data_IF_317741607801
#
_entry.id   IF_317741607801
#
_cell.length_a   1.000
_cell.length_b   1.000
_cell.length_c   1.000
_cell.angle_alpha   90.00
_cell.angle_beta   90.00
_cell.angle_gamma   90.00
#
_symmetry.space_group_name_H-M   'P 1'
#
loop_
_entity.id
_entity.type
_entity.pdbx_description
1 polymer ?
#
# COMPACT_ATOMS: atom_id res chain seq x y z
N UNK A 1 -4.34 8.01 -8.75
CA UNK A 1 -3.16 7.26 -9.68
C UNK A 1 -4.43 7.01 -11.17
N UNK A 2 -4.48 7.35 -12.11
CA UNK A 2 -5.26 6.61 -12.88
C UNK A 2 -4.45 4.92 -13.30
N UNK A 3 -5.64 4.32 -13.59
CA UNK A 3 -5.04 2.90 -14.25
C UNK A 3 -4.03 2.87 -14.60
N UNK A 4 -4.09 3.66 -15.97
CA UNK A 4 -3.61 3.89 -16.91
C UNK A 4 -1.99 4.05 -17.02
N UNK A 5 -1.73 4.27 -15.83
CA UNK A 5 -0.23 4.51 -14.89
C UNK A 5 0.77 3.16 -14.53
N UNK A 6 -0.14 2.62 -14.82
CA UNK A 6 0.17 1.14 -13.93
C UNK A 6 0.82 0.38 -15.27
N UNK A 7 2.45 0.41 -15.26
CA UNK A 7 2.81 -0.22 -16.29
C UNK A 7 2.81 -2.02 -15.58
N UNK A 8 3.29 -2.00 -14.68
CA UNK A 8 3.37 -3.39 -13.81
C UNK A 8 2.62 -3.77 -13.03
N UNK A 9 1.39 -4.42 -12.93
CA UNK A 9 -0.04 -4.94 -12.43
C UNK A 9 -0.01 -5.45 -11.14
N UNK A 10 1.45 -5.87 -10.78
CA UNK A 10 1.15 -6.77 -9.40
C UNK A 10 2.57 -6.73 -8.27
N UNK A 11 1.45 -6.34 -7.65
CA UNK A 11 2.49 -5.64 -6.18
C UNK A 11 3.20 -6.95 -5.71
N UNK A 12 4.44 -7.14 -5.70
CA UNK A 12 5.26 -9.06 -5.39
C UNK A 12 5.65 -8.35 -4.34
N UNK A 13 5.80 -9.05 -3.21
CA UNK A 13 6.18 -9.16 -1.88
C UNK A 13 7.48 -10.71 -1.31
N UNK A 14 7.92 -10.73 -1.16
CA UNK A 14 8.68 -12.40 -0.55
C UNK A 14 9.55 -11.87 0.52
N UNK A 15 9.62 -12.84 1.01
CA UNK A 15 10.50 -13.30 2.38
C UNK A 15 11.53 -14.39 1.98
N UNK A 16 12.51 -14.15 2.25
CA UNK A 16 13.32 -15.58 1.76
C UNK A 16 14.55 -15.96 3.15
N UNK A 17 14.29 -16.96 3.39
CA UNK A 17 15.45 -17.07 4.48
C UNK A 17 16.62 -18.17 3.59
N UNK A 18 18.08 -17.57 3.87
CA UNK A 18 18.90 -17.69 3.02
C UNK A 18 19.51 -19.48 3.85
N UNK A 19 19.49 -20.32 2.74
CA UNK A 19 20.24 -21.48 2.97
C UNK A 19 21.92 -21.39 2.22
N UNK A 20 22.29 -22.21 3.35
CA UNK A 20 23.76 -22.39 3.19
C UNK A 20 24.32 -23.43 2.16
N UNK A 21 23.53 -24.17 1.30
CA UNK A 21 23.95 -24.92 0.41
C UNK A 21 23.01 -24.58 -0.96
N UNK A 22 22.60 -22.87 -1.37
CA UNK A 22 22.07 -22.33 -2.13
C UNK A 22 22.70 -21.58 -2.42
N UNK A 23 22.61 -20.71 -3.99
CA UNK A 23 23.51 -19.36 -4.20
C UNK A 23 23.56 -18.30 -3.03
N UNK A 24 24.85 -18.02 -2.85
CA UNK A 24 25.07 -17.17 -1.70
C UNK A 24 24.74 -15.57 -2.15
N UNK A 25 24.63 -15.13 -1.21
CA UNK A 25 23.07 -13.96 -1.06
C UNK A 25 24.48 -12.75 -1.57
N UNK A 26 24.09 -11.39 -2.76
CA UNK A 26 24.97 -10.85 -2.67
C UNK A 26 23.67 -9.44 -3.45
N UNK A 27 23.81 -8.34 -1.52
CA UNK A 27 22.68 -7.66 -2.15
C UNK A 27 22.24 -6.35 -3.08
N UNK A 28 24.18 -6.18 -4.04
CA UNK A 28 24.28 -5.61 -4.99
C UNK A 28 23.61 -6.35 -6.32
N UNK A 29 24.22 -7.47 -6.57
CA UNK A 29 23.96 -8.31 -7.65
C UNK A 29 22.29 -8.52 -7.39
N UNK A 30 21.98 -9.33 -6.50
CA UNK A 30 20.39 -9.18 -5.93
C UNK A 30 19.44 -8.47 -6.67
N UNK A 31 19.84 -7.06 -6.54
CA UNK A 31 19.33 -5.67 -6.83
C UNK A 31 19.61 -5.69 -7.77
N UNK A 32 20.28 -5.33 -8.86
CA UNK A 32 20.53 -5.25 -10.06
C UNK A 32 20.15 -6.73 -11.49
N UNK A 33 19.72 -7.93 -10.51
CA UNK A 33 19.19 -8.95 -11.45
C UNK A 33 17.04 -8.61 -10.94
N UNK A 34 16.84 -8.32 -9.55
CA UNK A 34 15.79 -8.36 -9.23
C UNK A 34 15.01 -7.14 -10.32
N UNK A 35 15.62 -6.00 -10.02
CA UNK A 35 15.37 -4.69 -11.16
C UNK A 35 14.71 -4.79 -12.74
N UNK A 36 15.24 -6.46 -13.20
CA UNK A 36 14.79 -6.34 -14.23
C UNK A 36 13.13 -7.19 -14.50
N UNK A 37 13.07 -7.84 -13.21
CA UNK A 37 11.37 -7.73 -13.16
C UNK A 37 10.60 -7.01 -12.67
N UNK A 38 10.78 -5.75 -12.85
CA UNK A 38 10.24 -4.28 -12.88
C UNK A 38 10.18 -3.37 -11.99
N UNK A 39 9.90 -2.21 -11.45
CA UNK A 39 9.71 -1.20 -10.96
C UNK A 39 9.55 -1.40 -9.58
N UNK A 40 9.92 0.13 -8.84
CA UNK A 40 9.29 0.30 -7.28
C UNK A 40 10.51 -1.06 -6.62
N UNK A 41 11.39 -1.21 -7.14
CA UNK A 41 12.42 -2.67 -6.09
C UNK A 41 12.70 -1.53 -4.57
N UNK A 42 12.31 -2.59 -3.37
CA UNK A 42 12.48 -2.21 -2.36
C UNK A 42 13.10 -3.57 -2.29
N UNK A 43 14.41 -3.42 -1.35
CA UNK A 43 15.42 -4.53 -0.73
C UNK A 43 15.82 -4.42 0.35
N UNK A 44 15.53 -5.20 1.64
CA UNK A 44 16.17 -4.99 2.57
C UNK A 44 16.42 -6.83 3.39
N UNK A 45 17.42 -6.64 3.75
CA UNK A 45 18.09 -8.04 4.17
C UNK A 45 18.97 -7.52 4.74
N UNK A 46 18.93 -9.05 5.94
CA UNK A 46 20.34 -9.05 7.07
C UNK A 46 20.99 -10.42 6.99
N UNK A 47 21.53 -10.84 7.90
CA UNK A 47 22.56 -12.35 7.55
C UNK A 47 21.25 -13.49 7.68
N UNK A 48 20.05 -13.21 7.70
CA UNK A 48 19.22 -14.20 7.51
C UNK A 48 18.05 -14.63 6.86
N UNK A 49 18.02 -13.63 6.48
CA UNK A 49 16.86 -13.14 5.29
C UNK A 49 17.02 -12.18 4.33
N UNK A 50 16.27 -12.02 3.37
CA UNK A 50 15.69 -10.88 2.60
C UNK A 50 14.45 -10.41 2.36
N UNK A 51 14.13 -9.42 2.39
CA UNK A 51 12.60 -9.29 2.33
C UNK A 51 12.53 -8.03 0.83
N UNK A 52 11.55 -8.41 0.18
CA UNK A 52 11.83 -7.25 -1.21
C UNK A 52 10.23 -7.27 -1.49
N UNK A 53 9.81 -5.86 -1.98
CA UNK A 53 8.62 -5.65 -2.55
C UNK A 53 9.32 -4.97 -4.16
N UNK A 54 8.41 -5.46 -4.93
CA UNK A 54 8.54 -4.84 -6.16
C UNK A 54 7.34 -5.19 -6.72
N UNK A 55 7.17 -4.02 -8.21
CA UNK A 55 6.14 -4.30 -9.11
C UNK A 55 6.05 -5.07 -10.36
N UNK A 56 5.71 -5.97 -10.55
CA UNK A 56 6.02 -6.72 -11.93
C UNK A 56 4.94 -7.09 -12.18
N UNK A 57 4.80 -7.94 -13.50
CA UNK A 57 3.95 -8.17 -14.05
C UNK A 57 3.91 -10.35 -14.26
N UNK A 58 5.16 -10.57 -13.88
CA UNK A 58 5.07 -11.97 -13.44
C UNK A 58 5.99 -12.35 -11.94
N UNK A 59 4.30 -12.01 -10.97
CA UNK A 59 5.12 -12.40 -9.45
C UNK A 59 5.80 -13.66 -9.60
N UNK A 60 5.30 -14.59 -10.36
CA UNK A 60 6.11 -15.91 -10.51
C UNK A 60 7.75 -16.35 -10.48
N UNK A 61 8.20 -15.18 -11.44
CA UNK A 61 9.81 -14.94 -11.91
C UNK A 61 10.23 -14.46 -10.27
N UNK A 62 9.60 -13.76 -10.11
CA UNK A 62 10.39 -13.04 -8.88
C UNK A 62 10.13 -14.05 -8.06
N UNK A 63 9.41 -14.74 -7.33
CA UNK A 63 9.50 -16.00 -6.51
C UNK A 63 10.49 -16.81 -6.89
N UNK A 64 10.37 -17.46 -7.92
CA UNK A 64 11.47 -19.02 -8.39
C UNK A 64 12.80 -17.95 -8.34
N UNK A 65 13.48 -16.78 -8.61
CA UNK A 65 14.41 -16.59 -8.50
C UNK A 65 14.82 -16.13 -7.00
N UNK A 66 13.78 -15.58 -6.17
CA UNK A 66 14.21 -15.55 -4.50
C UNK A 66 14.27 -17.12 -4.22
N UNK A 67 13.76 -17.75 -4.44
CA UNK A 67 14.07 -19.56 -4.47
C UNK A 67 15.73 -19.82 -4.74
N UNK A 68 16.44 -18.99 -5.32
CA UNK A 68 17.53 -19.72 -5.84
C UNK A 68 18.57 -19.51 -4.45
N UNK A 69 17.85 -18.59 -3.46
CA UNK A 69 18.95 -17.96 -2.27
C UNK A 69 18.27 -18.59 -1.29
N UNK A 70 17.29 -19.34 -1.16
CA UNK A 70 17.18 -20.05 0.04
C UNK A 70 15.33 -20.65 0.45
N UNK A 71 14.88 -20.81 1.66
CA UNK A 71 13.39 -21.07 2.22
C UNK A 71 12.77 -19.71 1.66
N UNK A 72 11.29 -19.71 0.84
CA UNK A 72 10.27 -18.78 1.12
C UNK A 72 9.73 -18.36 2.05
N UNK A 73 9.91 -17.73 2.88
CA UNK A 73 8.83 -17.81 4.38
C UNK A 73 7.50 -17.17 4.12
N UNK A 74 7.49 -16.08 3.13
CA UNK A 74 6.27 -15.45 2.87
C UNK A 74 6.37 -14.98 1.67
N UNK A 75 5.35 -14.78 1.01
CA UNK A 75 5.06 -14.43 -0.54
C UNK A 75 3.44 -14.05 -0.34
N UNK A 76 3.30 -12.83 -1.12
CA UNK A 76 2.10 -12.29 -1.24
C UNK A 76 2.61 -11.85 -2.92
N UNK A 77 1.40 -11.40 -3.63
CA UNK A 77 1.01 -11.16 -5.15
C UNK A 77 -0.14 -10.72 -4.77
N UNK A 78 -0.73 -9.14 -5.39
CA UNK A 78 -1.69 -8.67 -5.28
C UNK A 78 -2.03 -7.68 -6.44
N UNK A 79 -2.73 -7.95 -7.54
CA UNK A 79 -3.00 -7.52 -8.67
C UNK A 79 -3.53 -5.81 -7.55
N UNK A 80 -2.91 -4.86 -8.79
CA UNK A 80 -3.10 -3.60 -8.06
C UNK A 80 -4.05 -2.64 -9.44
N UNK A 81 -4.37 -2.97 -10.26
CA UNK A 81 -5.83 -2.94 -10.64
C UNK A 81 -6.95 -3.02 -10.30
N UNK A 82 -7.19 -4.05 -9.82
CA UNK A 82 -7.93 -4.89 -9.22
C UNK A 82 -8.37 -4.08 -8.15
N UNK A 83 -7.09 -3.99 -6.87
CA UNK A 83 -7.49 -2.86 -5.87
C UNK A 83 -8.07 -1.55 -5.99
N UNK A 84 -7.20 -0.55 -7.17
CA UNK A 84 -7.92 0.66 -7.91
C UNK A 84 -9.30 0.35 -8.18
N UNK A 85 -9.59 -0.79 -8.66
CA UNK A 85 -10.93 -0.81 -9.04
C UNK A 85 -12.14 -0.83 -8.40
N UNK A 86 -11.55 -1.86 -7.22
CA UNK A 86 -12.51 -1.68 -5.76
C UNK A 86 -12.92 -0.72 -4.84
N UNK A 87 -12.18 0.10 -5.01
CA UNK A 87 -11.53 1.67 -4.67
C UNK A 87 -12.77 2.39 -5.25
N UNK A 88 -12.96 2.67 -6.66
CA UNK A 88 -13.41 3.22 -7.37
C UNK A 88 -14.89 2.50 -7.45
N UNK A 89 -15.14 1.62 -7.66
CA UNK A 89 -16.74 0.86 -7.23
C UNK A 89 -17.34 1.19 -5.73
N UNK A 90 -16.34 1.32 -4.53
CA UNK A 90 -16.93 1.85 -3.26
C UNK A 90 -17.35 3.43 -3.53
N UNK A 91 -16.32 4.20 -4.20
CA UNK A 91 -16.72 5.41 -4.17
C UNK A 91 -17.73 5.92 -4.63
N UNK A 92 -18.31 4.74 -5.71
CA UNK A 92 -19.75 5.49 -6.61
C UNK A 92 -20.65 4.68 -6.16
N UNK A 93 -20.99 3.78 -5.13
CA UNK A 93 -21.95 3.66 -3.92
C UNK A 93 -22.10 4.58 -2.96
N UNK A 94 -21.61 5.38 -2.71
CA UNK A 94 -21.35 6.37 -1.50
C UNK A 94 -21.36 7.62 -1.99
N UNK A 95 -21.93 7.93 -3.08
CA UNK A 95 -22.45 9.31 -3.80
C UNK A 95 -24.07 9.99 -3.44
N UNK A 96 -24.44 9.68 -2.23
CA UNK A 96 -25.58 9.62 -1.97
C UNK A 96 -26.26 10.53 -0.61
N UNK A 97 -24.82 11.05 -0.08
CA UNK A 97 -25.04 11.96 1.15
C UNK A 97 -24.88 13.05 0.75
N UNK A 98 -25.80 14.32 0.62
CA UNK A 98 -25.94 15.55 0.35
C UNK A 98 -24.66 16.30 1.23
N UNK A 99 -23.54 16.71 1.22
CA UNK A 99 -22.97 17.42 1.73
C UNK A 99 -22.84 18.76 0.95
N UNK A 100 -23.25 20.31 1.83
CA UNK A 100 -23.17 21.39 0.95
C UNK A 100 -21.68 21.77 0.68
N UNK A 101 -22.21 22.00 -0.62
CA UNK A 101 -20.71 22.49 -1.24
C UNK A 101 -20.40 24.26 -0.46
N UNK A 102 -19.32 24.33 -0.13
CA UNK A 102 -18.67 25.34 0.81
C UNK A 102 -17.28 25.67 -0.27
N UNK A 103 -16.84 27.08 -0.21
CA UNK A 103 -15.85 27.60 -1.24
C UNK A 103 -14.25 27.28 0.11
N UNK A 104 -14.57 27.17 1.19
CA UNK A 104 -13.29 26.70 1.78
C UNK A 104 -14.02 25.74 3.31
N UNK A 105 -13.28 24.73 3.69
CA UNK A 105 -13.92 23.69 4.32
C UNK A 105 -12.94 23.56 5.40
N UNK A 106 -13.52 23.74 7.04
CA UNK A 106 -12.12 23.10 8.00
C UNK A 106 -13.16 21.71 8.00
N UNK A 107 -12.06 20.63 8.27
CA UNK A 107 -11.60 19.07 8.39
C UNK A 107 -11.26 19.29 9.55
N UNK A 108 -11.94 19.14 11.28
CA UNK A 108 -11.22 18.09 12.47
C UNK A 108 -11.60 16.95 12.52
N UNK A 109 -10.56 16.59 12.75
CA UNK A 109 -10.82 14.90 13.43
C UNK A 109 -10.33 15.12 14.81
N UNK A 110 -11.23 14.11 15.37
CA UNK A 110 -11.69 13.34 16.76
C UNK A 110 -12.31 12.42 17.29
N UNK A 111 -11.60 12.04 18.53
CA UNK A 111 -11.71 10.94 19.18
C UNK A 111 -13.62 10.98 19.82
N UNK A 112 -14.24 10.46 19.76
CA UNK A 112 -15.61 11.03 20.88
C UNK A 112 -16.87 11.71 20.71
N UNK A 113 -17.97 11.78 21.09
CA UNK A 113 -18.54 12.91 20.16
C UNK A 113 -18.98 14.31 21.47
N UNK A 114 -18.26 14.13 22.57
CA UNK A 114 -18.44 15.43 22.77
C UNK A 114 -17.13 16.27 22.20
N UNK A 115 -16.20 16.37 21.73
CA UNK A 115 -14.91 16.38 21.30
C UNK A 115 -15.35 17.20 19.76
N UNK A 116 -16.26 16.05 19.74
CA UNK A 116 -16.50 16.34 17.62
C UNK A 116 -17.65 17.41 17.86
N UNK A 117 -18.49 17.69 19.00
CA UNK A 117 -19.40 18.80 19.21
C UNK A 117 -18.56 20.44 19.21
N UNK A 118 -17.58 20.30 19.98
CA UNK A 118 -16.78 21.75 20.46
C UNK A 118 -16.57 21.85 18.71
N UNK A 119 -15.59 21.02 18.48
CA UNK A 119 -15.35 21.28 17.06
C UNK A 119 -16.34 22.02 15.85
N UNK A 120 -17.48 21.09 16.04
CA UNK A 120 -18.39 21.74 14.66
C UNK A 120 -18.87 23.16 15.69
N UNK A 121 -19.04 23.11 16.72
CA UNK A 121 -19.29 24.70 17.54
C UNK A 121 -18.46 26.01 17.52
N UNK A 122 -16.91 25.24 16.63
CA UNK A 122 -15.90 26.32 16.88
C UNK A 122 -16.16 26.68 15.34
N UNK A 123 -16.98 25.79 14.24
CA UNK A 123 -17.06 26.29 12.91
C UNK A 123 -16.27 25.08 11.70
N UNK A 124 -15.88 24.01 12.22
CA UNK A 124 -15.63 22.81 11.58
C UNK A 124 -16.66 22.38 10.62
N UNK A 125 -16.66 22.31 9.35
CA UNK A 125 -16.93 22.12 8.41
C UNK A 125 -17.72 20.61 8.47
N UNK A 126 -16.67 19.73 8.71
CA UNK A 126 -17.08 18.48 8.67
C UNK A 126 -15.97 18.03 9.48
N UNK A 127 -16.95 16.89 10.73
CA UNK A 127 -15.95 15.96 11.71
C UNK A 127 -15.62 14.71 11.20
N UNK A 128 -14.09 14.33 11.11
CA UNK A 128 -13.67 12.82 11.12
C UNK A 128 -13.57 11.77 11.93
N UNK A 129 -13.81 10.97 12.48
CA UNK A 129 -13.50 9.76 13.25
C UNK A 129 -11.78 9.40 13.19
N UNK A 130 -11.14 9.37 13.88
CA UNK A 130 -9.45 9.50 13.38
C UNK A 130 -9.35 8.03 13.58
N UNK A 131 -10.16 7.44 14.40
CA UNK A 131 -9.94 6.04 15.10
C UNK A 131 -9.28 6.10 16.01
N UNK A 132 -8.72 4.68 16.60
CA UNK A 132 -7.78 4.17 17.75
C UNK A 132 -6.67 5.12 17.57
N UNK A 133 -6.04 5.24 16.38
CA UNK A 133 -4.50 5.92 15.76
C UNK A 133 -5.02 7.52 15.56
N UNK A 134 -5.66 7.97 15.47
CA UNK A 134 -5.92 9.05 15.19
C UNK A 134 -5.80 10.17 13.76
N UNK A 135 -5.20 8.35 13.31
CA UNK A 135 -4.91 8.47 11.59
C UNK A 135 -5.83 8.35 10.36
N UNK A 136 -6.70 9.16 10.18
CA UNK A 136 -7.36 8.81 9.09
C UNK A 136 -6.98 8.81 7.48
N UNK A 137 -7.88 8.05 7.35
CA UNK A 137 -7.41 7.96 5.64
C UNK A 137 -8.11 9.23 4.77
N UNK A 138 -6.97 9.17 3.59
CA UNK A 138 -7.32 10.67 2.60
C UNK A 138 -8.21 10.45 2.49
N UNK A 139 -8.79 9.14 1.98
CA UNK A 139 -10.27 9.46 1.26
C UNK A 139 -11.39 9.96 2.49
N UNK A 140 -10.94 9.59 3.87
CA UNK A 140 -12.12 10.82 5.39
C UNK A 140 -11.68 11.96 4.77
N UNK A 141 -10.85 12.58 4.37
CA UNK A 141 -10.28 13.97 4.84
C UNK A 141 -10.76 14.42 3.19
N UNK A 142 -11.17 13.53 1.76
CA UNK A 142 -11.42 14.09 0.54
C UNK A 142 -12.87 13.87 0.28
N UNK A 143 -13.53 13.68 1.07
CA UNK A 143 -15.06 13.54 0.91
C UNK A 143 -15.79 15.12 1.27
#
# INVERSE_FOLDING_TARGET
INTEDIVYGYCTEMMVRFDKHKRPFNEQQFREDMSKFGDSLLVINDDEIVKVHVHSEHPGEVFNYGQEYGELIKVKAENMREQHRNVVNKEKQKSNDETPQVETAIIAISMGNGISDIFKSMGATSIINGGQTMNPSTEDIVK
#
